data_IF_377218576050
#
_entry.id   IF_377218576050
#
_cell.length_a   1.000
_cell.length_b   1.000
_cell.length_c   1.000
_cell.angle_alpha   90.00
_cell.angle_beta   90.00
_cell.angle_gamma   90.00
#
_symmetry.space_group_name_H-M   'P 1'
#
loop_
_entity.id
_entity.type
_entity.pdbx_description
1 polymer ?
#
# COMPACT_ATOMS: atom_id res chain seq x y z
N UNK A 1 -29.19 -3.60 4.32
CA UNK A 1 -28.12 -4.07 3.55
C UNK A 1 -27.07 -4.89 4.06
N UNK A 2 -26.82 -6.35 3.30
CA UNK A 2 -26.07 -7.28 3.58
C UNK A 2 -24.74 -6.47 4.15
N UNK A 3 -23.70 -5.91 4.89
CA UNK A 3 -22.53 -5.33 4.82
C UNK A 3 -21.71 -7.35 4.22
N UNK A 4 -20.93 -6.81 2.89
CA UNK A 4 -19.95 -7.68 2.52
C UNK A 4 -18.37 -7.76 3.14
N UNK A 5 -17.80 -8.53 3.75
CA UNK A 5 -16.72 -8.26 4.04
C UNK A 5 -15.50 -7.60 3.15
N UNK A 6 -14.92 -6.29 3.62
CA UNK A 6 -14.21 -5.28 3.28
C UNK A 6 -12.89 -4.43 4.13
N UNK A 7 -12.28 -4.46 3.54
CA UNK A 7 -10.95 -3.54 4.40
C UNK A 7 -11.73 -2.22 3.47
N UNK A 8 -11.22 -1.03 5.06
CA UNK A 8 -11.17 0.01 5.07
C UNK A 8 -10.56 0.89 3.55
N UNK A 9 -11.65 1.64 2.99
CA UNK A 9 -11.26 2.62 1.84
C UNK A 9 -10.59 1.91 0.75
N UNK A 10 -10.22 0.51 0.70
CA UNK A 10 -9.74 0.03 -0.82
C UNK A 10 -11.53 -0.39 -1.24
N UNK A 11 -11.74 0.31 -2.36
CA UNK A 11 -13.78 0.38 -2.95
C UNK A 11 -12.49 -0.91 -4.64
N UNK A 12 -11.67 -0.46 -4.84
CA UNK A 12 -11.27 -1.11 -6.18
C UNK A 12 -9.93 -1.72 -6.35
N UNK A 13 -9.96 -3.12 -6.66
CA UNK A 13 -8.52 -3.49 -6.21
C UNK A 13 -8.86 -5.28 -6.78
N UNK A 14 -7.75 -5.52 -7.36
CA UNK A 14 -7.67 -7.10 -7.94
C UNK A 14 -8.20 -8.39 -6.57
N UNK A 15 -8.11 -7.68 -5.59
CA UNK A 15 -8.44 -8.52 -4.74
C UNK A 15 -9.85 -8.42 -4.08
N UNK A 16 -11.06 -9.51 -3.95
CA UNK A 16 -11.95 -10.02 -3.41
C UNK A 16 -12.18 -9.96 -1.85
N UNK A 17 -12.39 -8.78 -1.19
CA UNK A 17 -12.27 -9.48 0.50
C UNK A 17 -13.82 -10.15 0.39
N UNK A 18 -14.51 -10.13 -0.44
CA UNK A 18 -15.94 -11.22 0.01
C UNK A 18 -15.70 -12.75 0.04
N UNK A 19 -14.55 -12.59 -0.44
CA UNK A 19 -13.95 -14.31 -0.38
C UNK A 19 -12.65 -14.82 0.60
N UNK A 20 -12.93 -15.60 1.61
CA UNK A 20 -12.45 -16.10 2.58
C UNK A 20 -10.56 -16.31 2.16
N UNK A 21 -10.16 -16.26 0.83
CA UNK A 21 -8.66 -16.75 0.20
C UNK A 21 -8.22 -15.67 0.66
N UNK A 22 -8.63 -13.95 0.51
CA UNK A 22 -7.94 -12.61 0.71
C UNK A 22 -7.75 -12.24 2.06
N UNK A 23 -8.57 -13.01 3.09
CA UNK A 23 -8.12 -13.49 4.93
C UNK A 23 -6.50 -13.75 4.73
N UNK A 24 -6.24 -14.60 3.96
CA UNK A 24 -5.33 -15.41 4.50
C UNK A 24 -4.26 -14.11 4.93
N UNK A 25 -2.82 -15.01 5.35
CA UNK A 25 -1.54 -14.75 6.00
C UNK A 25 -1.29 -13.77 4.88
N UNK A 26 -1.10 -14.22 3.37
CA UNK A 26 0.02 -13.61 2.61
C UNK A 26 -0.78 -12.45 1.67
N UNK A 27 -2.42 -12.88 1.68
CA UNK A 27 -2.76 -11.33 1.14
C UNK A 27 -3.13 -10.29 2.40
N UNK A 28 -3.33 -10.79 3.59
CA UNK A 28 -4.19 -9.83 4.71
C UNK A 28 -2.68 -8.62 5.00
N UNK A 29 -1.24 -9.23 5.02
CA UNK A 29 -0.02 -8.79 5.40
C UNK A 29 0.00 -7.95 4.12
N UNK A 30 -0.04 -7.87 3.20
CA UNK A 30 -0.02 -6.34 2.51
C UNK A 30 -1.05 -5.37 2.09
N UNK A 31 -2.30 -6.38 1.80
CA UNK A 31 -3.96 -5.90 2.11
C UNK A 31 -4.55 -4.92 3.32
N UNK A 32 -3.61 -5.31 4.21
CA UNK A 32 -4.24 -4.27 5.88
C UNK A 32 -3.02 -2.84 5.66
N UNK A 33 -2.18 -3.27 5.90
CA UNK A 33 -1.50 -1.74 5.89
C UNK A 33 -2.04 -0.87 4.88
N UNK A 34 -2.19 -0.63 3.59
CA UNK A 34 -2.96 0.07 2.28
C UNK A 34 -4.53 0.39 2.87
N UNK A 35 -4.83 -0.86 3.90
CA UNK A 35 -6.21 0.06 4.30
C UNK A 35 -6.06 0.68 5.06
N UNK A 36 -5.16 0.55 6.15
CA UNK A 36 -4.82 1.83 7.62
C UNK A 36 -4.30 3.06 6.65
N UNK A 37 -3.30 2.81 5.81
CA UNK A 37 -3.09 4.18 5.05
C UNK A 37 -4.36 4.88 4.32
N UNK A 38 -5.50 3.82 4.10
CA UNK A 38 -6.29 4.58 3.92
C UNK A 38 -7.70 5.64 4.78
N UNK A 39 -7.29 4.78 6.12
CA UNK A 39 -8.33 5.12 6.65
C UNK A 39 -6.96 6.60 8.03
N UNK A 40 -5.93 6.78 7.61
CA UNK A 40 -4.65 7.87 8.26
C UNK A 40 -5.36 8.59 7.21
N UNK A 41 -5.46 8.28 5.72
CA UNK A 41 -5.20 9.36 4.59
C UNK A 41 -6.56 10.33 4.89
N UNK A 42 -7.88 9.86 5.01
CA UNK A 42 -9.52 10.24 5.11
C UNK A 42 -9.36 10.98 6.96
N UNK A 43 -8.48 10.60 7.66
CA UNK A 43 -8.59 11.37 9.25
C UNK A 43 -7.77 12.49 8.89
N UNK A 44 -6.39 12.45 8.32
CA UNK A 44 -5.32 13.24 8.03
C UNK A 44 -4.61 13.06 9.09
N UNK A 45 -3.99 11.85 9.29
CA UNK A 45 -3.63 11.47 10.02
C UNK A 45 -2.22 10.96 9.36
N UNK A 46 -0.64 11.77 9.43
CA UNK A 46 0.37 11.71 8.53
C UNK A 46 1.22 10.46 9.11
N UNK A 47 1.94 9.38 8.04
CA UNK A 47 2.46 8.44 8.71
C UNK A 47 4.15 9.20 9.05
N UNK A 48 5.14 8.46 10.02
CA UNK A 48 6.15 8.87 10.09
C UNK A 48 7.02 8.23 8.74
N UNK A 49 7.91 9.77 8.67
CA UNK A 49 8.79 9.34 7.12
C UNK A 49 10.13 9.56 7.63
N UNK A 50 11.09 8.19 7.13
CA UNK A 50 12.30 8.47 7.33
C UNK A 50 12.93 8.50 6.37
N UNK A 51 13.74 9.52 5.97
CA UNK A 51 14.77 10.10 5.16
C UNK A 51 16.00 9.70 5.31
N UNK A 52 17.33 10.14 4.23
CA UNK A 52 17.92 10.13 4.22
C UNK A 52 18.75 12.18 3.42
N UNK A 53 18.95 12.83 4.72
CA UNK A 53 19.45 14.01 4.18
C UNK A 53 20.85 13.87 3.16
N UNK A 54 21.16 14.87 2.51
CA UNK A 54 22.29 14.43 1.62
C UNK A 54 23.76 14.50 2.20
N UNK A 55 23.72 14.80 3.37
CA UNK A 55 24.83 14.23 4.48
C UNK A 55 24.60 12.81 5.14
N UNK A 56 23.74 12.40 4.20
CA UNK A 56 23.44 10.89 4.66
C UNK A 56 23.60 10.19 6.06
N UNK A 57 22.28 11.43 6.71
CA UNK A 57 21.82 11.34 8.07
C UNK A 57 20.65 11.09 7.79
N UNK A 58 19.89 10.11 8.70
CA UNK A 58 18.48 9.72 8.95
C UNK A 58 18.06 10.99 9.62
N UNK A 59 17.10 11.20 8.69
CA UNK A 59 15.60 12.71 8.88
C UNK A 59 14.49 11.58 9.74
N UNK A 60 14.06 11.95 10.71
CA UNK A 60 12.75 11.54 11.05
C UNK A 60 11.80 13.00 10.85
N UNK A 61 10.70 12.78 10.21
CA UNK A 61 9.69 13.75 9.86
C UNK A 61 8.40 12.80 9.63
N UNK A 62 7.01 13.72 8.89
CA UNK A 62 5.82 13.39 8.87
C UNK A 62 5.22 13.33 7.23
N UNK A 63 5.16 12.06 6.57
CA UNK A 63 4.61 12.64 5.31
C UNK A 63 2.51 12.07 5.18
N UNK A 64 2.32 12.84 4.53
CA UNK A 64 0.92 13.05 3.90
C UNK A 64 0.66 11.69 3.20
N UNK A 65 -0.66 10.97 3.49
CA UNK A 65 -0.83 9.58 2.69
C UNK A 65 -0.89 9.54 1.25
N UNK A 66 -1.69 11.16 1.15
CA UNK A 66 -1.90 11.33 -0.14
C UNK A 66 -0.30 11.82 -1.57
N UNK A 67 0.67 11.96 -0.72
CA UNK A 67 1.88 12.37 -0.87
C UNK A 67 2.89 10.78 -1.18
N UNK A 68 2.47 10.09 -0.19
CA UNK A 68 3.00 8.74 -0.37
C UNK A 68 2.03 7.70 -1.08
N UNK A 69 0.86 8.06 -1.75
CA UNK A 69 0.44 7.49 -2.99
C UNK A 69 0.70 7.72 -3.86
N UNK A 70 1.03 9.21 -4.13
CA UNK A 70 1.29 9.28 -5.15
C UNK A 70 -0.14 10.29 -5.95
N UNK A 71 -0.81 10.66 -4.98
CA UNK A 71 -2.41 11.46 -6.01
C UNK A 71 -3.15 11.86 -4.61
N UNK A 72 -4.05 12.74 -4.95
CA UNK A 72 -4.51 13.43 -4.34
C UNK A 72 -6.27 13.22 -4.42
N UNK A 73 -6.43 12.06 -5.82
CA UNK A 73 -7.83 11.49 -6.07
C UNK A 73 -8.30 10.91 -4.37
N UNK A 74 -9.68 10.72 -4.27
CA UNK A 74 -9.99 10.26 -3.08
C UNK A 74 -9.97 8.76 -2.91
N UNK A 75 -9.79 8.29 -1.73
CA UNK A 75 -9.80 6.57 -1.80
C UNK A 75 -10.52 6.21 -2.30
N UNK A 76 -11.69 6.37 -2.97
CA UNK A 76 -13.27 5.82 -3.97
C UNK A 76 -12.51 6.17 -5.36
N UNK A 77 -11.19 6.43 -5.74
CA UNK A 77 -10.92 6.70 -6.76
C UNK A 77 -9.89 6.35 -7.77
N UNK A 78 -9.32 5.78 -6.35
CA UNK A 78 -7.77 4.76 -6.72
C UNK A 78 -8.46 3.57 -6.55
N UNK A 79 -7.14 2.41 -7.66
CA UNK A 79 -7.48 1.10 -7.84
C UNK A 79 -6.08 1.14 -6.88
N UNK A 80 -6.18 -0.29 -6.14
CA UNK A 80 -4.91 -1.16 -5.78
C UNK A 80 -4.48 -2.05 -6.19
N UNK A 81 -3.45 -2.08 -6.73
CA UNK A 81 -3.34 -3.89 -7.70
C UNK A 81 -2.13 -4.45 -6.89
N UNK A 82 -2.42 -5.23 -6.26
CA UNK A 82 -1.61 -6.28 -5.23
C UNK A 82 -0.67 -6.95 -5.85
N UNK A 83 0.24 -7.77 -5.62
CA UNK A 83 1.14 -8.18 -6.29
C UNK A 83 1.28 -8.14 -7.60
N UNK A 84 1.47 -6.97 -8.42
CA UNK A 84 1.49 -6.67 -10.03
C UNK A 84 2.36 -5.86 -10.20
N UNK A 85 2.84 -6.42 -11.62
CA UNK A 85 4.04 -5.60 -12.23
C UNK A 85 3.79 -3.69 -12.28
N UNK A 86 4.70 -3.22 -12.04
CA UNK A 86 4.53 -1.90 -12.21
C UNK A 86 4.78 -1.25 -13.74
N UNK A 87 4.24 -1.78 -14.74
CA UNK A 87 4.75 -1.72 -16.49
C UNK A 87 5.61 -0.82 -16.98
N UNK A 88 5.09 0.83 -16.25
CA UNK A 88 5.63 1.57 -16.84
C UNK A 88 7.81 1.49 -16.66
N UNK A 89 8.00 0.29 -15.70
CA UNK A 89 9.04 0.05 -15.46
C UNK A 89 10.00 -0.72 -16.79
N UNK A 90 8.76 -1.56 -17.46
CA UNK A 90 9.61 -2.62 -18.62
C UNK A 90 10.48 -2.20 -19.22
N UNK A 91 10.45 -1.05 -19.83
CA UNK A 91 11.29 -0.60 -20.87
C UNK A 91 13.04 -0.31 -20.01
N UNK A 92 12.92 -0.35 -19.12
CA UNK A 92 14.21 -0.37 -18.20
C UNK A 92 15.14 -1.68 -18.46
N UNK A 93 14.34 -3.00 -18.04
CA UNK A 93 14.56 -4.32 -18.07
C UNK A 93 14.47 -4.88 -19.33
N UNK A 94 15.98 -6.00 -19.39
CA UNK A 94 16.10 -7.13 -20.87
C UNK A 94 15.35 -7.89 -20.30
N UNK A 95 15.06 -8.02 -18.70
CA UNK A 95 14.08 -9.66 -18.50
C UNK A 95 12.97 -9.20 -18.16
N UNK A 96 12.05 -9.73 -17.90
CA UNK A 96 10.96 -10.32 -17.08
C UNK A 96 10.92 -9.11 -15.43
N UNK A 97 9.49 -8.27 -15.88
CA UNK A 97 9.19 -7.34 -14.55
C UNK A 97 8.79 -8.25 -13.33
N UNK A 98 9.18 -7.78 -12.44
CA UNK A 98 8.52 -9.09 -11.43
C UNK A 98 7.27 -8.12 -10.80
N UNK A 99 6.42 -8.77 -10.19
CA UNK A 99 5.52 -7.86 -9.58
C UNK A 99 6.58 -7.32 -8.30
N UNK A 100 4.98 -6.20 -7.88
CA UNK A 100 5.68 -5.79 -6.12
C UNK A 100 4.32 -5.66 -5.46
N UNK A 101 4.44 -5.63 -4.11
CA UNK A 101 3.32 -5.93 -3.32
C UNK A 101 1.92 -5.19 -3.62
N UNK A 102 2.71 -3.41 -3.78
CA UNK A 102 1.21 -2.60 -4.10
C UNK A 102 1.41 -1.99 -5.33
N UNK A 103 0.52 -2.19 -6.83
CA UNK A 103 0.64 -0.88 -7.65
C UNK A 103 -0.61 0.20 -7.23
N UNK A 104 -0.17 1.36 -6.78
CA UNK A 104 -1.23 2.18 -6.78
C UNK A 104 -1.92 2.76 -8.58
N UNK A 105 -3.13 2.84 -8.90
CA UNK A 105 -3.72 3.52 -9.98
C UNK A 105 -4.77 4.37 -10.07
N UNK A 106 -5.26 4.95 -10.90
CA UNK A 106 -6.22 5.52 -10.74
C UNK A 106 -7.80 4.41 -11.49
N UNK A 107 -8.79 5.18 -11.19
CA UNK A 107 -9.97 4.54 -11.57
C UNK A 107 -10.13 3.65 -13.46
N UNK A 108 -9.56 4.62 -13.99
CA UNK A 108 -9.34 4.04 -15.30
C UNK A 108 -8.13 3.82 -15.39
N UNK A 109 -7.21 2.11 -15.08
CA UNK A 109 -5.81 2.14 -14.25
C UNK A 109 -4.84 2.60 -14.87
N UNK A 110 -4.81 3.81 -15.09
CA UNK A 110 -3.22 4.27 -15.40
C UNK A 110 -2.20 4.48 -14.00
N UNK A 111 -1.20 3.99 -14.50
CA UNK A 111 -0.13 3.82 -13.56
C UNK A 111 0.28 5.21 -12.60
N UNK A 112 0.59 4.88 -11.15
CA UNK A 112 0.20 6.35 -10.46
C UNK A 112 1.72 5.99 -9.56
N UNK A 113 1.54 4.55 -8.81
CA UNK A 113 3.19 4.88 -7.74
C UNK A 113 3.14 2.86 -7.64
N UNK A 114 4.28 2.81 -7.59
CA UNK A 114 4.51 1.12 -6.86
C UNK A 114 5.01 1.59 -5.33
N UNK A 115 4.35 0.71 -4.97
CA UNK A 115 4.90 0.53 -3.53
C UNK A 115 5.45 -1.02 -3.02
N UNK A 116 6.29 -0.90 -2.08
CA UNK A 116 6.64 -1.84 -1.12
C UNK A 116 6.53 -2.15 0.42
N UNK A 117 6.00 -3.09 0.60
CA UNK A 117 5.09 -3.30 2.00
C UNK A 117 5.71 -4.17 2.84
N UNK A 118 5.98 -4.30 4.27
CA UNK A 118 6.50 -5.02 5.08
C UNK A 118 5.64 -4.61 6.56
N UNK A 119 5.05 -5.53 6.95
CA UNK A 119 4.28 -5.71 8.16
C UNK A 119 5.10 -6.64 8.99
N UNK A 120 6.16 -5.26 9.90
CA UNK A 120 6.91 -5.91 10.80
C UNK A 120 6.35 -6.43 12.42
N UNK A 121 6.68 -6.79 13.02
CA UNK A 121 6.15 -7.28 14.49
C UNK A 121 7.16 -6.49 15.68
N UNK A 122 6.83 -5.68 16.30
CA UNK A 122 8.18 -5.08 17.20
C UNK A 122 8.33 -6.18 18.20
N UNK A 123 9.67 -6.31 18.87
CA UNK A 123 9.45 -7.24 19.54
C UNK A 123 8.71 -6.69 21.19
N UNK A 124 8.19 -7.02 22.01
CA UNK A 124 8.08 -6.76 23.48
C UNK A 124 8.38 -7.99 24.39
N UNK A 125 8.25 -7.44 25.38
CA UNK A 125 9.27 -8.97 26.56
C UNK A 125 8.63 -9.97 26.48
N UNK A 126 6.98 -10.02 25.54
CA UNK A 126 6.47 -11.62 25.63
C UNK A 126 7.30 -12.09 24.64
N UNK A 127 8.13 -12.00 23.91
CA UNK A 127 8.27 -12.60 22.56
C UNK A 127 10.25 -12.29 22.71
N UNK A 128 10.99 -11.89 24.10
CA UNK A 128 12.11 -12.01 24.34
C UNK A 128 12.08 -13.64 25.23
N UNK A 129 12.71 -14.59 24.74
CA UNK A 129 13.34 -15.63 25.32
C UNK A 129 14.55 -15.28 25.74
#
# INVERSE_FOLDING_TARGET
>A
MIKKPALYGITYSNRNFADPYYWGKNQFNSSFPAALACYMRDKKVPAVYLSLTSECKVNVSEIAIEKMFGTELPNSEIFFAFETAYEPFRDFLEDNLPPIDLVVKDKEQQFIRPLEIKLTTLPDDSTSN
#
